data_IF_849817719212
#
_entry.id   IF_849817719212
#
_cell.length_a   1.000
_cell.length_b   1.000
_cell.length_c   1.000
_cell.angle_alpha   90.00
_cell.angle_beta   90.00
_cell.angle_gamma   90.00
#
_symmetry.space_group_name_H-M   'P 1'
#
loop_
_entity.id
_entity.type
_entity.pdbx_description
1 polymer ?
#
# COMPACT_ATOMS: atom_id res chain seq x y z
N UNK A 1 34.44 -22.56 -0.03
CA UNK A 1 33.08 -22.80 -1.30
C UNK A 1 32.07 -21.33 -0.54
N UNK A 2 32.11 -20.35 -1.31
CA UNK A 2 31.36 -19.21 -0.56
C UNK A 2 29.96 -19.54 -1.07
N UNK A 3 29.10 -19.18 0.09
CA UNK A 3 27.30 -19.39 -0.32
C UNK A 3 26.79 -17.71 -0.13
N UNK A 4 26.56 -17.27 -1.07
CA UNK A 4 26.19 -16.28 -1.17
C UNK A 4 24.79 -15.89 -2.07
N UNK A 5 23.68 -16.17 -1.00
CA UNK A 5 22.32 -15.49 -1.37
C UNK A 5 21.41 -14.71 -0.11
N UNK A 6 21.57 -13.37 -0.45
CA UNK A 6 21.37 -12.14 -0.05
C UNK A 6 19.60 -12.21 -0.34
N UNK A 7 19.01 -12.78 1.03
CA UNK A 7 17.89 -12.67 1.00
C UNK A 7 17.27 -10.82 0.86
N UNK A 8 16.63 -10.38 -0.40
CA UNK A 8 16.36 -9.45 -0.20
C UNK A 8 15.24 -9.38 0.67
N UNK A 9 15.32 -8.52 1.69
CA UNK A 9 14.65 -7.48 2.24
C UNK A 9 14.70 -6.28 1.09
N UNK A 10 13.64 -6.03 0.58
CA UNK A 10 12.60 -4.55 1.22
C UNK A 10 10.99 -4.62 0.21
N UNK A 11 10.38 -4.09 1.28
CA UNK A 11 9.39 -4.09 0.23
C UNK A 11 7.80 -4.28 1.03
N UNK A 12 8.17 -4.20 2.60
CA UNK A 12 7.00 -4.51 3.50
C UNK A 12 5.87 -2.96 4.02
N UNK A 13 6.36 -1.70 3.13
CA UNK A 13 5.93 -0.53 3.92
C UNK A 13 4.56 -0.49 2.63
N UNK A 14 3.28 -0.51 3.77
CA UNK A 14 1.98 -0.01 3.33
C UNK A 14 2.12 1.57 3.13
N UNK A 15 1.45 2.48 1.65
CA UNK A 15 1.64 3.66 2.16
C UNK A 15 0.37 4.27 2.25
N UNK A 16 0.07 4.81 3.11
CA UNK A 16 -1.83 5.79 3.11
C UNK A 16 -1.67 7.09 2.59
N UNK A 17 -1.90 7.30 1.31
CA UNK A 17 -2.82 8.53 1.11
C UNK A 17 -3.83 9.45 1.13
N UNK A 18 -3.57 10.29 1.93
CA UNK A 18 -5.17 10.97 2.83
C UNK A 18 -5.33 12.50 2.32
N UNK A 19 -6.43 13.28 2.07
CA UNK A 19 -6.34 14.63 1.67
C UNK A 19 -6.97 14.83 3.61
N UNK A 20 -5.98 16.08 4.28
CA UNK A 20 -6.47 16.35 5.27
C UNK A 20 -6.59 17.82 4.54
N UNK A 21 -7.51 18.29 5.07
CA UNK A 21 -7.68 20.30 5.20
C UNK A 21 -7.21 20.17 6.83
N UNK A 22 -6.73 21.49 6.93
CA UNK A 22 -6.37 21.63 8.43
C UNK A 22 -5.55 20.72 9.25
N UNK A 23 -4.32 20.59 9.79
CA UNK A 23 -3.72 20.97 10.59
C UNK A 23 -2.28 20.73 10.43
N UNK A 24 -1.75 21.35 11.13
CA UNK A 24 0.07 21.35 11.36
C UNK A 24 0.27 20.99 12.39
N UNK A 25 0.12 19.21 12.76
CA UNK A 25 0.20 18.17 13.95
C UNK A 25 1.21 17.47 13.76
N UNK A 26 2.08 17.49 15.13
CA UNK A 26 3.10 16.75 14.77
C UNK A 26 2.92 15.28 14.76
N UNK A 27 4.43 14.51 14.67
CA UNK A 27 4.73 12.97 14.48
C UNK A 27 4.08 12.53 15.42
N UNK A 28 3.99 12.20 16.94
CA UNK A 28 2.98 11.58 18.01
C UNK A 28 1.54 11.99 17.83
N UNK A 29 1.13 13.01 17.27
CA UNK A 29 -0.39 13.11 17.00
C UNK A 29 -1.20 12.36 15.40
N UNK A 30 -0.02 12.33 14.70
CA UNK A 30 -0.31 11.27 13.93
C UNK A 30 -0.58 9.85 13.44
N UNK A 31 0.90 9.21 15.12
CA UNK A 31 1.30 8.16 15.27
C UNK A 31 -0.42 7.55 15.89
N UNK A 32 -1.28 8.51 17.03
CA UNK A 32 -1.98 8.01 17.56
C UNK A 32 -3.45 8.16 16.29
N UNK A 33 -3.36 9.11 15.91
CA UNK A 33 -4.24 9.19 14.74
C UNK A 33 -4.55 7.60 13.76
N UNK A 34 -3.23 7.43 13.70
CA UNK A 34 -3.41 6.18 12.71
C UNK A 34 -3.71 4.77 13.27
N UNK A 35 -3.19 4.75 14.57
CA UNK A 35 -3.51 4.11 15.63
C UNK A 35 -5.10 3.55 15.44
N UNK A 36 -5.90 4.96 15.78
CA UNK A 36 -7.43 4.69 15.98
C UNK A 36 -8.10 4.10 14.53
N UNK A 37 -7.33 5.19 13.32
CA UNK A 37 -8.00 4.48 11.88
C UNK A 37 -7.59 2.78 11.23
N UNK A 38 -6.83 2.07 12.08
CA UNK A 38 -6.54 0.88 12.06
C UNK A 38 -7.74 0.25 12.70
N UNK A 39 -7.52 0.83 13.99
CA UNK A 39 -8.86 -0.36 14.91
C UNK A 39 -10.22 0.20 14.56
N UNK A 40 -10.56 1.37 13.99
CA UNK A 40 -11.91 1.29 13.05
C UNK A 40 -11.61 0.41 12.06
N UNK A 41 -10.62 0.40 11.38
CA UNK A 41 -11.17 -0.60 10.02
C UNK A 41 -10.64 -1.99 10.53
N UNK A 42 -10.16 -2.46 11.32
CA UNK A 42 -10.60 -4.08 12.06
C UNK A 42 -11.90 -4.58 12.67
N UNK A 43 -12.53 -3.34 13.55
CA UNK A 43 -13.39 -3.81 14.07
C UNK A 43 -13.83 -4.96 14.94
N UNK A 44 -12.96 -6.17 15.18
CA UNK A 44 -13.26 -7.33 15.46
C UNK A 44 -12.44 -6.84 16.52
N UNK A 45 -12.85 -7.54 18.25
CA UNK A 45 -12.39 -7.67 19.39
C UNK A 45 -11.24 -8.51 19.23
N UNK A 46 -10.64 -9.43 19.08
CA UNK A 46 -9.80 -10.41 19.74
C UNK A 46 -8.88 -10.45 18.62
N UNK A 47 -8.42 -9.56 18.01
CA UNK A 47 -7.37 -9.33 17.14
C UNK A 47 -6.39 -8.41 17.64
N UNK A 48 -5.10 -8.39 17.65
CA UNK A 48 -3.84 -7.41 17.96
C UNK A 48 -4.31 -5.78 17.92
N UNK A 49 -4.50 -5.11 18.80
CA UNK A 49 -5.12 -4.19 18.46
C UNK A 49 -4.25 -3.33 17.92
N UNK A 50 -4.92 -1.72 17.17
CA UNK A 50 -4.66 -0.98 16.36
C UNK A 50 -3.46 -0.60 17.05
N UNK A 51 -3.10 0.06 18.10
CA UNK A 51 -2.31 0.20 18.77
C UNK A 51 -0.90 -0.90 18.76
N UNK A 52 -0.77 -2.01 18.71
CA UNK A 52 -0.08 -2.81 18.85
C UNK A 52 0.16 -3.36 17.51
N UNK A 53 -0.43 -3.16 16.34
CA UNK A 53 -0.60 -3.14 14.55
C UNK A 53 0.88 -2.58 14.77
N UNK A 54 0.50 -1.25 15.20
CA UNK A 54 1.15 -0.41 14.38
C UNK A 54 2.33 -0.04 15.15
N UNK A 55 3.95 0.27 14.43
CA UNK A 55 5.01 0.33 15.22
C UNK A 55 5.84 1.20 14.68
N UNK A 56 5.64 1.61 13.57
CA UNK A 56 6.01 3.38 13.19
C UNK A 56 4.65 4.00 12.28
N UNK A 57 4.97 4.94 11.98
CA UNK A 57 4.07 5.53 11.54
C UNK A 57 4.85 7.00 10.70
N UNK A 58 4.85 7.45 9.70
CA UNK A 58 5.96 8.50 9.21
C UNK A 58 5.55 9.35 7.95
N UNK A 59 5.68 10.86 7.82
CA UNK A 59 5.05 11.29 6.98
C UNK A 59 6.18 11.38 5.41
N UNK A 60 5.47 11.28 4.57
CA UNK A 60 6.31 10.96 3.32
C UNK A 60 6.37 12.75 2.73
N UNK A 61 7.41 13.04 2.45
CA UNK A 61 7.58 14.63 1.36
C UNK A 61 8.00 15.86 2.33
N UNK A 62 8.70 16.72 1.83
CA UNK A 62 8.30 17.93 2.25
C UNK A 62 7.17 18.52 2.77
N UNK A 63 6.79 19.24 3.84
CA UNK A 63 5.62 20.36 3.94
C UNK A 63 5.46 21.44 3.21
N UNK A 64 4.74 21.24 2.47
CA UNK A 64 4.67 22.40 1.14
C UNK A 64 3.29 23.09 1.82
N UNK A 65 3.56 24.54 1.36
CA UNK A 65 2.43 25.59 1.83
C UNK A 65 1.38 25.31 0.93
N UNK A 66 0.99 24.13 -0.14
CA UNK A 66 -0.20 24.15 -0.85
C UNK A 66 -0.71 22.68 0.14
N UNK A 67 -1.70 23.32 0.53
CA UNK A 67 -2.67 22.49 1.39
C UNK A 67 -2.60 20.85 1.20
N UNK A 68 -1.99 20.31 0.01
CA UNK A 68 -2.00 18.88 -0.07
C UNK A 68 -1.33 18.17 0.95
N UNK A 69 -2.12 17.40 1.72
CA UNK A 69 -1.78 16.19 2.54
C UNK A 69 -0.83 15.25 2.20
N UNK A 70 0.62 14.86 3.22
CA UNK A 70 1.42 14.21 2.81
C UNK A 70 0.88 12.63 3.54
N UNK A 71 1.45 11.89 2.35
CA UNK A 71 1.35 10.45 2.10
C UNK A 71 1.56 9.58 3.85
N UNK A 72 1.90 8.75 4.18
CA UNK A 72 1.91 8.11 5.48
C UNK A 72 2.35 6.85 4.97
N UNK A 73 3.85 6.55 5.34
CA UNK A 73 4.28 4.93 5.14
C UNK A 73 4.41 4.61 6.72
N UNK A 74 3.33 3.06 6.73
CA UNK A 74 3.14 2.68 7.93
C UNK A 74 3.92 1.74 7.70
N UNK A 75 4.67 1.41 8.95
CA UNK A 75 5.25 -0.09 9.49
C UNK A 75 4.51 -0.58 10.25
N UNK A 76 4.32 -1.78 9.88
CA UNK A 76 3.40 -2.79 11.46
C UNK A 76 4.09 -3.74 11.88
N UNK A 77 4.08 -3.66 13.17
CA UNK A 77 4.60 -4.44 14.14
C UNK A 77 4.56 -5.96 13.60
N UNK A 78 3.24 -6.46 13.26
CA UNK A 78 2.91 -7.54 12.73
C UNK A 78 2.16 -7.87 11.48
N UNK A 79 2.82 -9.10 10.53
CA UNK A 79 2.46 -9.12 9.17
C UNK A 79 1.24 -9.37 9.17
N UNK A 80 0.85 -10.49 10.12
CA UNK A 80 -0.63 -10.74 9.93
C UNK A 80 -1.73 -9.58 9.85
N UNK A 81 -1.45 -8.70 10.97
CA UNK A 81 -2.06 -7.51 11.36
C UNK A 81 -2.08 -6.51 10.42
N UNK A 82 -1.15 -6.75 9.93
CA UNK A 82 -1.20 -6.11 8.40
C UNK A 82 -2.03 -6.49 7.09
N UNK A 83 -1.78 -7.61 7.04
CA UNK A 83 -2.73 -8.61 5.86
C UNK A 83 -4.41 -8.87 6.31
N UNK A 84 -4.68 -8.68 7.48
CA UNK A 84 -6.48 -8.60 7.82
C UNK A 84 -6.77 -7.15 7.70
N UNK A 85 -6.03 -6.09 8.22
CA UNK A 85 -6.37 -4.86 7.76
C UNK A 85 -6.47 -4.26 6.81
N UNK A 86 -5.69 -4.81 5.83
CA UNK A 86 -5.47 -4.73 4.49
C UNK A 86 -6.91 -5.57 3.58
N UNK A 87 -7.17 -6.67 4.23
CA UNK A 87 -8.39 -7.26 3.81
C UNK A 87 -9.54 -6.54 3.95
N UNK A 88 -9.47 -6.03 5.09
CA UNK A 88 -10.83 -5.19 5.44
C UNK A 88 -10.63 -3.78 4.95
N UNK A 89 -9.40 -2.76 4.98
CA UNK A 89 -9.81 -1.67 4.31
C UNK A 89 -10.31 -1.53 2.70
N UNK A 90 -10.29 -2.85 2.34
CA UNK A 90 -11.01 -2.91 0.99
C UNK A 90 -12.57 -2.50 0.45
N UNK A 91 -12.97 -3.10 1.87
CA UNK A 91 -14.71 -2.73 1.92
C UNK A 91 -15.16 -1.81 3.03
N UNK A 92 -14.11 -1.04 3.82
CA UNK A 92 -14.17 -0.34 4.50
C UNK A 92 -14.96 1.26 4.16
N UNK A 93 -16.33 1.48 4.34
CA UNK A 93 -16.63 2.33 4.49
C UNK A 93 -16.17 3.78 4.72
N UNK A 94 -15.89 3.52 6.23
CA UNK A 94 -14.85 4.76 7.11
C UNK A 94 -13.62 5.14 6.02
N UNK A 95 -12.85 4.59 5.47
CA UNK A 95 -11.93 4.79 4.31
C UNK A 95 -12.28 5.62 3.41
N UNK A 96 -13.61 5.12 2.61
CA UNK A 96 -14.13 5.30 1.71
C UNK A 96 -14.60 7.23 1.91
N UNK A 97 -15.36 7.19 3.31
CA UNK A 97 -16.32 8.75 3.62
C UNK A 97 -15.00 9.25 3.87
N UNK A 98 -13.85 9.21 4.64
CA UNK A 98 -12.70 9.72 4.82
C UNK A 98 -11.45 10.18 3.72
N UNK A 99 -12.22 9.88 2.43
CA UNK A 99 -11.53 9.28 1.65
C UNK A 99 -9.78 9.25 1.72
N UNK A 100 -9.54 8.01 2.30
CA UNK A 100 -8.50 7.61 2.75
C UNK A 100 -8.35 5.68 1.73
N UNK A 101 -6.96 6.15 1.53
CA UNK A 101 -7.17 4.54 0.97
C UNK A 101 -5.61 4.06 1.09
N UNK A 102 -5.23 2.49 1.42
CA UNK A 102 -4.37 1.89 1.36
C UNK A 102 -3.86 1.59 -0.38
N UNK A 103 -2.46 1.69 -0.12
CA UNK A 103 -1.54 1.48 -1.24
C UNK A 103 -0.50 0.60 -0.83
N UNK A 104 0.12 -0.29 -1.54
CA UNK A 104 1.55 -0.60 -1.39
C UNK A 104 2.63 0.04 -1.88
N UNK A 105 3.76 0.57 -1.01
CA UNK A 105 5.03 1.52 -1.45
C UNK A 105 5.64 0.60 -2.24
N UNK A 106 5.46 0.80 -3.26
CA UNK A 106 6.42 -0.16 -4.24
C UNK A 106 7.58 0.68 -4.91
N UNK A 107 8.53 -0.20 -4.55
CA UNK A 107 9.89 1.16 -5.45
C UNK A 107 9.98 1.33 -7.21
N UNK A 108 10.70 2.33 -7.25
CA UNK A 108 10.37 2.76 -8.85
C UNK A 108 10.44 1.93 -9.64
N UNK A 109 11.24 1.09 -10.34
CA UNK A 109 11.39 -0.11 -10.54
C UNK A 109 9.54 -0.91 -11.00
N UNK A 110 9.11 -1.15 -9.69
CA UNK A 110 8.34 -2.21 -9.35
C UNK A 110 7.09 -1.25 -9.83
N UNK A 111 7.09 -0.06 -9.87
CA UNK A 111 5.81 1.31 -10.15
C UNK A 111 6.18 1.01 -11.67
N UNK A 112 6.90 1.04 -12.48
CA UNK A 112 7.35 1.34 -14.11
C UNK A 112 6.68 -0.03 -14.55
N UNK A 113 7.64 -1.05 -14.15
CA UNK A 113 6.81 -2.47 -14.26
C UNK A 113 5.39 -2.02 -14.52
N UNK A 114 4.84 -1.76 -13.07
CA UNK A 114 3.49 -1.80 -12.90
C UNK A 114 2.55 -0.61 -14.04
N UNK A 115 3.21 -0.08 -14.46
CA UNK A 115 2.72 1.07 -15.66
C UNK A 115 2.80 0.54 -16.71
N UNK A 116 3.95 -0.43 -16.95
CA UNK A 116 3.81 -0.71 -18.29
C UNK A 116 2.39 -1.79 -18.88
N UNK A 117 2.26 -2.86 -17.58
CA UNK A 117 0.96 -3.32 -17.36
C UNK A 117 -0.59 -2.98 -17.65
N UNK A 118 -0.38 -2.05 -17.19
CA UNK A 118 -1.36 -1.31 -16.18
C UNK A 118 -2.90 -1.08 -17.59
N UNK A 119 -2.16 -0.49 -18.99
CA UNK A 119 -3.45 0.13 -19.80
C UNK A 119 -3.99 -1.78 -20.57
N UNK A 120 -3.54 -2.80 -20.49
CA UNK A 120 -3.43 -4.23 -20.27
C UNK A 120 -4.80 -4.72 -19.35
N UNK A 121 -4.42 -4.24 -18.25
CA UNK A 121 -5.27 -4.96 -16.73
C UNK A 121 -6.52 -4.08 -17.18
N UNK A 122 -6.61 -2.77 -17.33
CA UNK A 122 -7.26 -2.03 -17.42
C UNK A 122 -8.45 -2.56 -19.03
N UNK A 123 -7.96 -2.55 -20.05
CA UNK A 123 -8.85 -3.15 -21.13
C UNK A 123 -9.28 -4.59 -20.53
N UNK A 124 -8.76 -5.34 -19.63
CA UNK A 124 -9.36 -6.33 -19.91
C UNK A 124 -10.21 -6.59 -18.44
N UNK A 125 -10.42 -5.53 -17.46
CA UNK A 125 -11.44 -5.23 -16.41
C UNK A 125 -12.53 -4.54 -17.19
N UNK A 126 -12.29 -3.38 -18.24
CA UNK A 126 -13.62 -3.23 -19.33
C UNK A 126 -14.48 -4.18 -19.65
N UNK A 127 -13.52 -5.18 -20.34
CA UNK A 127 -14.16 -6.65 -20.80
C UNK A 127 -14.84 -7.45 -19.82
N UNK A 128 -14.97 -7.05 -18.94
CA UNK A 128 -15.41 -7.75 -17.64
C UNK A 128 -14.94 -9.04 -17.22
N UNK A 129 -13.42 -9.36 -17.16
CA UNK A 129 -12.45 -10.49 -16.77
C UNK A 129 -11.52 -9.79 -15.44
N UNK A 130 -11.27 -10.83 -14.62
CA UNK A 130 -10.44 -10.53 -13.57
C UNK A 130 -8.86 -10.29 -13.82
N UNK A 131 -9.01 -9.17 -13.59
CA UNK A 131 -7.49 -8.76 -13.56
C UNK A 131 -7.06 -8.00 -12.40
N UNK A 132 -6.03 -8.19 -11.81
CA UNK A 132 -5.28 -7.83 -10.34
C UNK A 132 -3.76 -7.74 -10.62
N UNK A 133 -3.61 -6.70 -9.23
CA UNK A 133 -1.84 -6.72 -9.41
C UNK A 133 -1.78 -7.43 -7.70
N UNK A 134 -0.38 -8.12 -7.52
CA UNK A 134 0.05 -8.22 -6.08
C UNK A 134 2.08 -8.21 -6.52
N UNK A 135 2.37 -6.95 -5.71
CA UNK A 135 3.24 -6.13 -5.91
C UNK A 135 3.55 -5.29 -7.66
N UNK A 136 4.29 -5.64 -7.72
CA UNK A 136 4.83 -5.28 -9.33
C UNK A 136 4.24 -6.45 -10.36
N UNK A 137 3.99 -7.76 -9.95
CA UNK A 137 3.35 -8.99 -10.80
C UNK A 137 1.69 -8.14 -11.11
N UNK A 138 1.37 -8.47 -12.64
CA UNK A 138 0.01 -8.53 -12.94
C UNK A 138 -0.84 -9.43 -13.16
N UNK A 139 -2.09 -9.90 -13.15
CA UNK A 139 -2.47 -11.38 -13.12
C UNK A 139 -3.92 -11.34 -13.74
N UNK A 140 -4.40 -11.87 -14.53
CA UNK A 140 -5.75 -12.00 -15.87
C UNK A 140 -5.87 -13.47 -15.45
N UNK A 141 -7.06 -13.51 -15.29
CA UNK A 141 -7.46 -14.55 -14.62
C UNK A 141 -7.01 -15.96 -14.06
N UNK A 142 -6.50 -15.43 -12.98
CA UNK A 142 -5.10 -16.24 -11.80
C UNK A 142 -4.33 -16.94 -12.72
N UNK A 143 -3.78 -16.00 -14.09
CA UNK A 143 -2.36 -16.30 -14.40
C UNK A 143 -1.64 -15.02 -14.66
N UNK A 144 -0.90 -14.88 -14.37
CA UNK A 144 0.72 -14.09 -14.57
C UNK A 144 1.14 -14.02 -15.40
N UNK A 145 0.87 -11.91 -16.18
CA UNK A 145 1.02 -11.90 -17.63
C UNK A 145 2.95 -11.24 -17.50
N UNK A 146 3.77 -11.87 -18.16
CA UNK A 146 4.92 -11.68 -17.98
C UNK A 146 4.91 -9.80 -18.91
N UNK A 147 5.76 -9.06 -18.55
CA UNK A 147 6.54 -8.25 -18.80
C UNK A 147 6.96 -8.85 -20.61
N UNK A 148 6.51 -8.60 -21.63
CA UNK A 148 7.43 -8.55 -22.61
C UNK A 148 8.91 -7.62 -22.37
N UNK A 149 10.00 -8.64 -22.95
CA UNK A 149 11.21 -8.32 -22.47
C UNK A 149 11.68 -7.51 -23.96
N UNK A 150 11.52 -6.35 -24.26
CA UNK A 150 11.97 -5.93 -25.42
C UNK A 150 13.13 -6.21 -25.74
N UNK A 151 13.08 -7.16 -26.66
CA UNK A 151 14.39 -7.65 -27.01
C UNK A 151 15.19 -6.54 -27.56
N UNK A 152 16.17 -6.26 -26.89
CA UNK A 152 17.59 -5.31 -27.16
C UNK A 152 18.37 -6.31 -28.11
N UNK A 153 17.98 -6.64 -29.03
CA UNK A 153 18.57 -7.40 -29.88
C UNK A 153 18.79 -5.65 -31.08
N UNK A 154 20.74 -5.26 -31.24
CA UNK A 154 20.92 -4.57 -31.74
C UNK A 154 21.81 -5.52 -33.17
#
# INVERSE_FOLDING_TARGET
MPLHSGTGQDGQGSCWKRPLHGAGGSESTMHRQVTMEMSEVQAEPNLISGSEAVDIAHRLGRQDNNERTRAVIILFAFRLARDLIWKKAKDSSFLRDSKLHFGEDLIIMDKEARATLWPLAESTRKEGKSAYFVGPRAYIDGKEIQRKRRDIFT
#
